data_IF_390707050908
#
_entry.id   IF_390707050908
#
_cell.length_a   1.000
_cell.length_b   1.000
_cell.length_c   1.000
_cell.angle_alpha   90.00
_cell.angle_beta   90.00
_cell.angle_gamma   90.00
#
_symmetry.space_group_name_H-M   'P 1'
#
loop_
_entity.id
_entity.type
_entity.pdbx_description
1 polymer ?
#
# COMPACT_ATOMS: atom_id res chain seq x y z
N UNK A 1 8.46 -16.84 -18.93
CA UNK A 1 7.61 -15.76 -19.84
C UNK A 1 8.71 -16.36 -21.05
N UNK A 2 8.42 -16.34 -22.36
CA UNK A 2 9.05 -16.99 -23.64
C UNK A 2 10.34 -15.42 -24.24
N UNK A 3 9.63 -14.14 -23.62
CA UNK A 3 10.45 -13.37 -23.96
C UNK A 3 10.87 -12.23 -23.13
N UNK A 4 11.31 -12.33 -21.99
CA UNK A 4 11.75 -11.42 -21.55
C UNK A 4 12.29 -9.90 -21.33
N UNK A 5 13.10 -10.16 -22.49
CA UNK A 5 13.71 -8.64 -23.04
C UNK A 5 12.18 -7.24 -23.80
N UNK A 6 11.27 -8.26 -23.34
CA UNK A 6 9.82 -7.27 -24.01
C UNK A 6 9.53 -6.56 -22.70
N UNK A 7 9.68 -7.10 -21.60
CA UNK A 7 9.89 -5.71 -20.62
C UNK A 7 9.76 -4.54 -20.51
N UNK A 8 11.62 -4.66 -20.85
CA UNK A 8 12.15 -3.16 -21.17
C UNK A 8 13.19 -3.37 -22.00
N UNK A 9 13.04 -2.91 -23.09
CA UNK A 9 14.10 -2.41 -24.10
C UNK A 9 14.80 -1.53 -24.38
N UNK A 10 15.77 -1.49 -23.18
CA UNK A 10 17.44 -0.07 -23.40
C UNK A 10 17.63 0.15 -24.62
N UNK A 11 17.83 1.11 -25.75
CA UNK A 11 18.42 1.17 -26.64
C UNK A 11 20.22 2.10 -25.92
N UNK A 12 19.79 2.73 -24.80
CA UNK A 12 20.81 3.52 -24.18
C UNK A 12 21.91 2.23 -23.87
N UNK A 13 21.05 1.43 -22.87
CA UNK A 13 21.98 0.47 -22.54
C UNK A 13 22.53 -0.49 -23.65
N UNK A 14 22.14 -0.40 -24.68
CA UNK A 14 22.36 -1.60 -26.26
C UNK A 14 23.75 -0.56 -26.72
N UNK A 15 23.34 0.98 -27.02
CA UNK A 15 24.67 1.51 -27.66
C UNK A 15 25.90 1.74 -26.75
N UNK A 16 25.60 2.14 -25.37
CA UNK A 16 27.00 2.16 -24.66
C UNK A 16 26.33 0.63 -23.19
N UNK A 17 27.13 -0.41 -23.65
CA UNK A 17 27.01 -1.38 -23.13
C UNK A 17 28.35 -1.24 -21.89
N UNK A 18 29.32 -0.48 -21.96
CA UNK A 18 29.85 -1.01 -21.12
C UNK A 18 30.38 0.36 -20.01
N UNK A 19 29.08 1.29 -19.99
CA UNK A 19 29.33 2.63 -19.22
C UNK A 19 28.07 2.64 -18.16
N UNK A 20 29.14 2.50 -16.74
CA UNK A 20 28.19 2.21 -15.71
C UNK A 20 26.88 3.56 -16.00
N UNK A 21 27.44 4.36 -15.98
CA UNK A 21 26.16 5.86 -16.48
C UNK A 21 25.26 5.28 -16.76
N UNK A 22 25.53 5.18 -18.44
CA UNK A 22 24.48 5.02 -18.92
C UNK A 22 22.95 3.81 -18.48
N UNK A 23 24.16 2.77 -17.72
CA UNK A 23 23.34 1.31 -17.40
C UNK A 23 22.58 2.11 -16.30
N UNK A 24 23.00 3.08 -15.37
CA UNK A 24 22.02 3.72 -14.53
C UNK A 24 21.36 4.36 -14.25
N UNK A 25 21.61 5.54 -15.84
CA UNK A 25 20.50 6.01 -16.35
C UNK A 25 19.27 5.71 -17.17
N UNK A 26 19.89 4.13 -18.17
CA UNK A 26 18.93 3.64 -19.05
C UNK A 26 18.40 2.09 -18.82
N UNK A 27 18.85 1.93 -18.11
CA UNK A 27 18.07 0.23 -17.51
C UNK A 27 16.66 1.09 -17.31
N UNK A 28 15.76 0.43 -17.70
CA UNK A 28 14.16 0.28 -16.88
C UNK A 28 14.02 -0.90 -16.02
N UNK A 29 15.15 -2.03 -15.84
CA UNK A 29 15.01 -3.08 -14.10
C UNK A 29 15.59 -2.88 -13.68
N UNK A 30 16.68 -2.16 -13.51
CA UNK A 30 18.05 -1.78 -12.50
C UNK A 30 18.09 -0.25 -12.62
N UNK A 31 17.99 0.69 -13.57
CA UNK A 31 18.12 2.13 -13.48
C UNK A 31 16.76 2.97 -13.39
N UNK A 32 16.85 4.43 -14.05
CA UNK A 32 16.07 5.38 -14.31
C UNK A 32 15.20 5.29 -15.45
N UNK A 33 15.04 4.12 -16.20
CA UNK A 33 14.43 3.16 -17.37
C UNK A 33 14.31 4.95 -18.34
N UNK A 34 15.53 5.84 -18.42
CA UNK A 34 15.64 7.13 -19.15
C UNK A 34 15.55 6.16 -20.61
N UNK A 35 14.65 6.54 -21.68
CA UNK A 35 14.24 6.02 -22.99
C UNK A 35 14.63 4.01 -22.92
N UNK A 36 13.77 3.25 -22.25
CA UNK A 36 13.28 2.16 -22.32
C UNK A 36 12.29 2.03 -22.55
N UNK A 37 11.70 1.12 -23.50
CA UNK A 37 10.72 0.89 -24.10
C UNK A 37 10.08 -0.58 -23.59
N UNK A 38 9.15 -0.30 -23.19
CA UNK A 38 8.39 -1.90 -22.78
C UNK A 38 7.17 -2.05 -23.84
N UNK A 39 7.10 -3.50 -24.26
CA UNK A 39 6.44 -4.30 -25.20
C UNK A 39 5.29 -4.77 -24.39
N UNK A 40 5.98 -5.14 -23.11
CA UNK A 40 4.57 -5.87 -22.05
C UNK A 40 3.68 -4.52 -21.73
N UNK A 41 2.49 -4.55 -22.46
CA UNK A 41 1.63 -3.97 -21.49
C UNK A 41 1.47 -4.37 -19.85
N UNK A 42 1.71 -5.12 -19.24
CA UNK A 42 1.52 -5.53 -17.36
C UNK A 42 2.76 -4.66 -17.23
N UNK A 43 4.00 -4.60 -18.03
CA UNK A 43 5.46 -3.58 -17.85
C UNK A 43 4.78 -2.11 -17.68
N UNK A 44 4.19 -1.60 -18.80
CA UNK A 44 3.73 -0.16 -19.07
C UNK A 44 2.39 0.09 -17.90
N UNK A 45 1.59 -0.88 -17.90
CA UNK A 45 -0.02 -0.54 -16.67
C UNK A 45 0.74 -0.77 -15.42
N UNK A 46 1.80 -1.08 -15.10
CA UNK A 46 2.05 -1.66 -13.84
C UNK A 46 2.40 -0.44 -12.76
N UNK A 47 2.47 1.04 -13.28
CA UNK A 47 2.61 2.09 -12.38
C UNK A 47 0.57 2.87 -12.05
N UNK A 48 0.26 1.94 -12.69
CA UNK A 48 -1.30 2.19 -12.13
C UNK A 48 -2.27 1.73 -12.03
N UNK A 49 -1.80 0.36 -12.34
CA UNK A 49 -2.66 -1.28 -12.30
C UNK A 49 -3.46 -1.33 -13.29
N UNK A 50 -4.57 -0.91 -13.66
CA UNK A 50 -5.25 -0.46 -14.91
C UNK A 50 -5.59 0.74 -15.34
N UNK A 51 -4.92 1.31 -16.16
CA UNK A 51 -5.09 2.41 -16.77
C UNK A 51 -6.22 2.82 -17.69
N UNK A 52 -7.13 1.79 -17.95
CA UNK A 52 -8.73 1.52 -18.70
C UNK A 52 -9.33 2.16 -17.75
N UNK A 53 -9.31 1.72 -16.80
CA UNK A 53 -10.17 2.05 -15.64
C UNK A 53 -10.05 3.18 -14.80
N UNK A 54 -9.30 3.99 -15.24
CA UNK A 54 -8.80 5.24 -14.36
C UNK A 54 -8.60 6.47 -14.90
N UNK A 55 -9.79 7.33 -14.62
CA UNK A 55 -9.63 9.06 -15.32
C UNK A 55 -8.81 9.23 -15.47
N UNK A 56 -8.81 9.83 -17.28
CA UNK A 56 -7.92 10.52 -17.49
C UNK A 56 -6.69 11.30 -16.58
N UNK A 57 -7.25 12.44 -16.11
CA UNK A 57 -6.64 13.43 -15.12
C UNK A 57 -5.98 12.70 -14.14
N UNK A 58 -6.39 11.67 -13.49
CA UNK A 58 -5.14 10.88 -12.33
C UNK A 58 -4.29 9.96 -12.65
N UNK A 59 -4.42 9.66 -14.05
CA UNK A 59 -3.34 9.00 -15.22
C UNK A 59 -2.23 10.07 -15.43
N UNK A 60 -2.89 11.23 -16.10
CA UNK A 60 -1.88 12.35 -15.92
C UNK A 60 -1.41 12.52 -14.84
N UNK A 61 -1.92 13.03 -13.59
CA UNK A 61 -0.75 13.65 -12.83
C UNK A 61 -0.10 12.35 -11.97
N UNK A 62 -0.78 11.25 -12.28
CA UNK A 62 0.35 10.39 -11.44
C UNK A 62 1.29 10.64 -12.31
N UNK A 63 1.35 10.26 -13.89
CA UNK A 63 2.79 9.98 -15.06
C UNK A 63 3.55 11.41 -14.84
N UNK A 64 2.63 12.57 -13.94
CA UNK A 64 3.60 13.87 -14.06
C UNK A 64 4.52 13.56 -13.12
N UNK A 65 3.54 12.73 -11.59
CA UNK A 65 3.76 12.70 -10.50
C UNK A 65 5.63 11.97 -10.73
N UNK A 66 5.49 10.85 -11.22
CA UNK A 66 6.01 9.61 -11.46
C UNK A 66 7.71 10.36 -12.48
N UNK A 67 7.52 10.85 -13.41
CA UNK A 67 8.42 12.16 -13.85
C UNK A 67 9.07 12.82 -12.73
N UNK A 68 8.90 13.69 -11.83
CA UNK A 68 9.39 14.73 -11.26
C UNK A 68 9.73 13.83 -10.21
N UNK A 69 9.51 12.39 -9.79
CA UNK A 69 9.94 11.66 -8.39
C UNK A 69 11.16 10.76 -9.16
N UNK A 70 11.28 9.98 -10.35
CA UNK A 70 12.27 9.77 -11.05
C UNK A 70 13.20 10.45 -11.57
N UNK A 71 12.95 11.30 -12.64
CA UNK A 71 13.77 12.74 -13.09
C UNK A 71 14.59 13.31 -12.70
N UNK A 72 13.92 13.66 -11.58
CA UNK A 72 13.69 15.27 -10.94
C UNK A 72 14.77 15.09 -9.58
N UNK A 73 13.88 14.18 -8.40
CA UNK A 73 14.11 14.04 -7.36
C UNK A 73 15.35 13.08 -6.67
N UNK A 74 14.94 11.86 -7.56
CA UNK A 74 15.82 10.89 -7.36
C UNK A 74 17.06 11.27 -7.78
N UNK A 75 17.73 11.62 -8.88
CA UNK A 75 18.99 11.94 -9.51
C UNK A 75 19.57 13.29 -8.23
N UNK A 76 18.66 14.19 -8.16
CA UNK A 76 19.07 15.67 -7.46
C UNK A 76 19.82 14.64 -6.02
N UNK A 77 18.72 14.19 -5.57
CA UNK A 77 18.95 13.59 -4.28
C UNK A 77 20.31 12.70 -4.14
N UNK A 78 20.81 11.73 -5.02
CA UNK A 78 21.57 11.29 -5.29
C UNK A 78 23.00 11.99 -5.58
N UNK A 79 22.69 13.09 -6.40
CA UNK A 79 23.58 14.11 -6.92
C UNK A 79 24.37 14.75 -5.78
N UNK A 80 23.40 15.13 -4.45
CA UNK A 80 23.77 15.69 -3.36
C UNK A 80 24.13 15.31 -2.65
N UNK A 81 24.18 13.25 -2.68
CA UNK A 81 24.65 12.46 -1.89
C UNK A 81 23.81 12.70 -0.37
N UNK A 82 22.57 12.31 -0.19
CA UNK A 82 21.54 12.17 0.60
C UNK A 82 21.79 11.57 1.40
N UNK A 83 22.27 10.90 2.57
CA UNK A 83 22.12 9.63 2.90
C UNK A 83 23.05 8.42 2.99
N UNK A 84 24.59 9.29 2.31
CA UNK A 84 25.76 8.11 1.44
C UNK A 84 25.29 8.08 0.31
N UNK A 85 24.22 8.05 -0.26
CA UNK A 85 23.47 7.23 -1.54
C UNK A 85 23.93 7.41 -2.51
N UNK A 86 25.73 7.98 -2.83
CA UNK A 86 26.53 7.09 -3.96
C UNK A 86 27.17 6.47 -3.33
N UNK A 87 27.02 5.51 -2.04
CA UNK A 87 27.71 4.40 -2.27
C UNK A 87 26.90 3.22 -2.51
N UNK A 88 25.92 3.44 -2.76
CA UNK A 88 24.94 2.19 -3.28
C UNK A 88 24.35 2.76 -4.68
N UNK A 89 23.58 1.55 -5.36
CA UNK A 89 23.13 1.63 -6.60
C UNK A 89 21.94 2.71 -6.44
N UNK A 90 21.79 3.91 -7.27
CA UNK A 90 20.87 4.78 -7.60
C UNK A 90 19.39 4.04 -7.27
N UNK A 91 19.16 3.06 -7.56
CA UNK A 91 17.68 2.27 -8.14
C UNK A 91 18.08 0.90 -7.26
N UNK A 92 17.25 0.32 -6.45
CA UNK A 92 17.45 -0.72 -5.89
C UNK A 92 16.24 -0.79 -4.13
N UNK A 93 15.83 -2.18 -4.56
CA UNK A 93 14.95 -2.46 -2.99
C UNK A 93 15.79 -3.03 -1.80
N UNK A 94 17.40 -3.45 -2.37
CA UNK A 94 18.17 -4.05 -1.20
C UNK A 94 18.55 -3.32 -0.09
N UNK A 95 18.61 -3.68 0.72
CA UNK A 95 19.55 -3.25 2.30
C UNK A 95 21.38 -3.07 2.36
N UNK A 96 21.85 -2.24 2.73
CA UNK A 96 23.22 -1.95 2.28
C UNK A 96 23.66 -1.71 3.30
N UNK A 97 25.24 -2.04 3.48
CA UNK A 97 26.04 -2.03 4.69
C UNK A 97 27.07 -0.77 4.49
N UNK A 98 27.57 -0.48 5.38
CA UNK A 98 28.87 1.02 5.72
C UNK A 98 29.48 1.23 4.43
N UNK A 99 29.88 -0.34 3.65
CA UNK A 99 30.78 -0.80 2.86
C UNK A 99 30.50 -0.56 1.34
N UNK A 100 28.92 -0.49 1.22
CA UNK A 100 28.03 -1.13 0.14
C UNK A 100 27.86 -2.68 -0.62
N UNK A 101 28.04 -3.24 0.45
CA UNK A 101 27.59 -4.24 0.26
C UNK A 101 26.37 -4.83 0.89
N UNK A 102 25.59 -6.02 0.15
CA UNK A 102 24.21 -5.93 1.01
C UNK A 102 24.13 -6.75 2.17
N UNK A 103 23.31 -6.23 2.76
CA UNK A 103 23.17 -6.18 4.48
C UNK A 103 22.86 -7.59 4.63
N UNK A 104 23.60 -8.13 5.81
CA UNK A 104 23.13 -9.35 6.17
C UNK A 104 22.07 -9.58 7.36
N UNK A 105 20.79 -9.50 6.96
CA UNK A 105 19.42 -9.59 7.88
C UNK A 105 19.83 -10.45 8.68
N UNK A 106 20.05 -11.67 8.45
CA UNK A 106 20.20 -12.85 9.55
C UNK A 106 21.03 -12.80 10.27
N UNK A 107 22.23 -11.71 10.39
CA UNK A 107 23.22 -11.82 11.42
C UNK A 107 22.61 -11.00 12.24
N UNK A 108 21.59 -10.31 12.37
CA UNK A 108 21.12 -8.87 13.24
C UNK A 108 20.01 -9.78 14.01
N UNK A 109 19.14 -10.67 13.71
CA UNK A 109 18.38 -11.21 13.98
C UNK A 109 18.30 -13.05 14.68
N UNK A 110 17.66 -12.58 16.20
CA UNK A 110 17.94 -13.97 16.43
C UNK A 110 17.22 -14.93 16.60
N UNK A 111 17.10 -16.42 17.06
CA UNK A 111 16.61 -17.61 16.89
C UNK A 111 14.77 -17.70 17.13
N UNK A 112 14.78 -16.36 17.62
CA UNK A 112 13.64 -16.30 18.21
C UNK A 112 12.89 -14.74 17.30
N UNK A 113 13.42 -14.66 16.35
CA UNK A 113 13.24 -13.06 15.12
C UNK A 113 13.34 -11.84 16.33
N UNK A 114 13.54 -11.89 17.41
CA UNK A 114 13.71 -10.60 17.76
C UNK A 114 15.29 -9.64 17.48
N UNK A 115 15.10 -8.39 17.26
CA UNK A 115 16.50 -7.79 17.08
C UNK A 115 17.74 -7.31 17.94
N UNK A 116 18.38 -8.40 17.64
CA UNK A 116 19.46 -8.49 18.37
C UNK A 116 20.85 -7.16 18.43
N UNK A 117 20.46 -6.12 19.49
CA UNK A 117 20.74 -4.68 19.65
C UNK A 117 22.42 -4.95 19.51
N UNK A 118 23.39 -6.14 20.52
CA UNK A 118 25.10 -6.38 20.37
C UNK A 118 25.20 -6.76 18.70
N UNK A 119 24.61 -7.55 17.97
CA UNK A 119 24.76 -7.44 16.84
C UNK A 119 24.84 -6.67 15.88
N UNK A 120 23.39 -6.09 16.25
CA UNK A 120 23.62 -4.87 15.05
C UNK A 120 24.74 -4.06 15.03
N UNK A 121 24.93 -3.92 16.15
CA UNK A 121 26.16 -2.53 17.37
C UNK A 121 27.37 -3.00 16.10
N UNK A 122 27.55 -4.50 16.19
CA UNK A 122 28.57 -4.70 15.42
C UNK A 122 29.13 -4.58 13.95
N UNK A 123 27.75 -5.43 13.48
CA UNK A 123 27.47 -4.77 11.66
C UNK A 123 27.29 -3.51 11.32
N UNK A 124 26.69 -2.72 12.41
CA UNK A 124 26.85 -1.41 12.17
C UNK A 124 25.23 -1.07 10.88
N UNK A 125 25.17 0.26 11.66
CA UNK A 125 23.95 1.12 10.25
C UNK A 125 23.32 0.12 8.84
N UNK A 126 22.12 0.50 8.98
CA UNK A 126 21.68 -0.53 8.07
C UNK A 126 21.27 0.99 6.82
N UNK A 127 21.77 1.22 5.88
CA UNK A 127 21.38 2.35 4.65
C UNK A 127 20.68 1.42 3.52
N UNK A 128 19.43 2.42 3.04
CA UNK A 128 18.47 2.30 1.67
C UNK A 128 19.22 2.58 0.67
N UNK A 129 18.93 2.43 -0.61
CA UNK A 129 19.18 3.53 -1.71
C UNK A 129 18.30 4.15 -1.78
N UNK A 130 18.97 5.40 -2.43
CA UNK A 130 18.19 6.88 -2.43
C UNK A 130 17.35 6.70 -3.29
N UNK A 131 16.82 5.95 -3.90
CA UNK A 131 15.16 5.31 -4.78
C UNK A 131 14.16 5.14 -3.56
N UNK A 132 14.57 3.86 -2.65
CA UNK A 132 14.03 3.71 -1.96
C UNK A 132 13.93 4.71 -0.63
N UNK A 133 14.89 5.15 -0.32
CA UNK A 133 14.80 6.12 1.01
C UNK A 133 14.04 7.26 0.36
N UNK A 134 13.97 7.52 -0.72
CA UNK A 134 12.97 8.64 -1.07
C UNK A 134 11.35 8.32 -1.67
N UNK A 135 11.28 7.15 -1.85
CA UNK A 135 9.72 6.74 -2.20
C UNK A 135 9.53 6.58 -0.63
N UNK A 136 10.26 5.96 0.27
CA UNK A 136 9.49 5.97 1.84
C UNK A 136 8.82 7.35 2.01
N UNK A 137 9.82 8.49 1.70
CA UNK A 137 9.82 9.87 2.09
C UNK A 137 8.54 10.53 1.34
N UNK A 138 7.83 10.13 0.35
CA UNK A 138 7.12 10.16 -0.70
C UNK A 138 5.37 9.72 -0.61
N UNK A 139 5.95 8.20 0.31
CA UNK A 139 4.79 7.79 0.66
C UNK A 139 4.09 8.15 2.15
N UNK A 140 5.02 8.96 3.38
CA UNK A 140 4.43 9.36 4.16
C UNK A 140 3.78 10.73 3.27
N UNK A 141 4.33 11.86 3.07
CA UNK A 141 3.63 12.84 2.14
C UNK A 141 2.28 12.64 1.78
N UNK A 142 2.29 11.25 0.92
CA UNK A 142 1.11 11.35 0.23
C UNK A 142 -0.16 10.34 0.82
N UNK A 143 0.39 9.86 2.18
CA UNK A 143 -0.57 9.98 3.51
C UNK A 143 -1.66 10.63 3.69
N UNK A 144 -0.38 11.93 4.35
CA UNK A 144 -0.88 12.78 5.05
C UNK A 144 -1.92 13.82 4.40
N UNK A 145 -1.14 14.09 2.88
CA UNK A 145 -1.77 14.68 1.41
C UNK A 145 -3.52 14.06 1.46
N UNK A 146 -3.47 12.21 1.25
CA UNK A 146 -4.79 12.04 1.38
C UNK A 146 -5.88 12.67 2.42
N UNK A 147 -5.63 12.62 3.70
CA UNK A 147 -6.12 13.19 5.08
C UNK A 147 -6.40 14.74 4.33
N UNK A 148 -5.47 15.58 4.15
CA UNK A 148 -5.65 17.01 4.24
C UNK A 148 -7.04 17.00 2.78
N UNK A 149 -6.33 16.58 1.69
CA UNK A 149 -7.06 16.35 0.30
C UNK A 149 -8.72 16.13 0.69
N UNK A 150 -9.12 14.98 0.99
CA UNK A 150 -9.94 14.50 1.74
C UNK A 150 -11.17 15.53 2.70
N UNK A 151 -10.15 16.58 3.48
CA UNK A 151 -10.69 16.89 4.94
C UNK A 151 -11.09 18.24 3.85
N UNK A 152 -9.97 18.76 2.85
CA UNK A 152 -10.40 19.95 2.59
C UNK A 152 -11.79 19.72 1.36
N UNK A 153 -11.52 19.59 0.76
CA UNK A 153 -12.37 19.39 -0.58
C UNK A 153 -13.44 18.03 -0.47
N UNK A 154 -13.86 17.36 0.33
CA UNK A 154 -14.35 16.48 0.50
C UNK A 154 -15.71 16.70 1.30
N UNK A 155 -14.54 17.13 2.74
CA UNK A 155 -15.17 17.21 4.14
C UNK A 155 -16.56 17.89 4.00
N UNK A 156 -17.36 18.72 3.21
CA UNK A 156 -18.38 19.28 4.03
C UNK A 156 -19.61 18.45 2.64
N UNK A 157 -19.24 17.44 1.46
CA UNK A 157 -20.05 16.88 1.25
C UNK A 157 -19.92 15.34 2.43
N UNK A 158 -19.35 14.80 2.86
CA UNK A 158 -18.75 14.02 4.00
C UNK A 158 -19.98 14.04 4.74
N UNK A 159 -19.68 15.70 5.46
CA UNK A 159 -20.52 15.81 6.65
C UNK A 159 -21.92 16.13 6.25
N UNK A 160 -22.55 16.86 4.58
CA UNK A 160 -23.59 16.22 4.27
C UNK A 160 -24.30 15.06 4.32
N UNK A 161 -23.74 14.24 3.40
CA UNK A 161 -23.84 12.55 3.12
C UNK A 161 -23.89 12.31 4.35
N UNK A 162 -23.20 12.19 5.35
CA UNK A 162 -23.31 11.41 6.65
C UNK A 162 -24.55 11.91 7.27
N UNK A 163 -24.90 13.09 7.67
CA UNK A 163 -26.41 13.93 8.32
C UNK A 163 -27.75 13.21 7.29
N UNK A 164 -27.72 13.38 5.96
CA UNK A 164 -28.66 12.25 5.23
C UNK A 164 -28.65 10.99 5.25
N UNK A 165 -27.54 10.21 5.75
CA UNK A 165 -27.57 8.98 5.90
C UNK A 165 -27.99 8.08 7.23
N UNK A 166 -27.96 9.30 8.32
CA UNK A 166 -28.74 9.43 9.32
C UNK A 166 -29.83 9.96 9.22
N UNK A 167 -30.57 10.91 8.38
CA UNK A 167 -31.78 11.04 8.25
C UNK A 167 -32.40 10.54 7.32
N UNK A 168 -32.20 9.59 6.80
CA UNK A 168 -32.74 8.60 5.64
C UNK A 168 -33.40 9.40 4.30
N UNK A 169 -32.60 10.28 4.31
CA UNK A 169 -33.27 11.75 2.96
C UNK A 169 -32.88 11.45 1.49
N UNK A 170 -31.72 10.71 1.38
CA UNK A 170 -31.15 10.93 -0.49
C UNK A 170 -31.58 8.87 -0.71
N UNK A 171 -32.58 9.07 -1.15
CA UNK A 171 -32.59 7.71 -1.56
C UNK A 171 -32.89 8.00 -3.58
N UNK A 172 -31.31 7.59 -4.02
CA UNK A 172 -31.75 6.81 -5.38
C UNK A 172 -32.44 6.20 -6.05
N UNK A 173 -33.06 6.31 -7.01
CA UNK A 173 -34.04 5.13 -7.85
C UNK A 173 -33.84 4.15 -7.75
N UNK A 174 -32.79 3.98 -8.06
CA UNK A 174 -31.69 2.64 -7.52
C UNK A 174 -31.98 1.60 -6.66
N UNK A 175 -31.51 2.90 -5.12
CA UNK A 175 -32.09 2.60 -3.79
C UNK A 175 -33.19 2.16 -3.25
N UNK A 176 -34.28 3.13 -3.87
CA UNK A 176 -35.75 2.87 -4.05
C UNK A 176 -35.90 1.09 -4.46
N UNK A 177 -35.87 1.02 -5.53
CA UNK A 177 -36.19 -0.08 -6.36
C UNK A 177 -35.47 -1.30 -5.34
N UNK A 178 -34.42 -1.22 -5.19
CA UNK A 178 -33.75 -2.20 -4.33
C UNK A 178 -34.41 -2.71 -2.93
N UNK A 179 -34.47 -1.80 -2.31
CA UNK A 179 -35.28 -1.00 -0.74
C UNK A 179 -36.85 -1.91 -1.19
N UNK A 180 -37.09 -1.59 -2.32
CA UNK A 180 -38.45 -2.35 -2.03
C UNK A 180 -38.83 -3.69 -2.64
N UNK A 181 -38.08 -4.28 -3.29
CA UNK A 181 -37.77 -5.72 -3.67
C UNK A 181 -36.50 -6.75 -2.83
N UNK A 182 -35.85 -6.01 -1.94
CA UNK A 182 -34.95 -6.54 -1.57
C UNK A 182 -34.43 -6.28 0.25
N UNK A 183 -34.73 -6.99 1.23
CA UNK A 183 -34.10 -6.97 2.40
C UNK A 183 -32.74 -6.60 2.47
N UNK A 184 -32.61 -5.91 3.22
CA UNK A 184 -31.23 -4.62 2.99
C UNK A 184 -30.35 -5.84 4.27
N UNK A 185 -29.21 -5.83 4.12
CA UNK A 185 -28.65 -6.71 4.67
C UNK A 185 -28.09 -5.93 6.63
N UNK A 186 -28.93 -6.72 7.44
CA UNK A 186 -28.64 -6.19 9.08
C UNK A 186 -27.24 -5.75 9.34
N UNK A 187 -27.14 -4.54 9.87
CA UNK A 187 -25.66 -3.72 10.08
C UNK A 187 -24.86 -5.16 11.25
N UNK A 188 -25.80 -5.89 11.92
CA UNK A 188 -25.15 -6.28 13.35
C UNK A 188 -24.58 -7.77 12.59
N UNK A 189 -24.71 -7.71 11.28
CA UNK A 189 -24.42 -9.00 10.52
C UNK A 189 -22.53 -8.76 10.20
N UNK A 190 -22.23 -7.22 10.02
CA UNK A 190 -20.90 -7.07 10.51
C UNK A 190 -20.37 -6.75 11.02
N UNK A 191 -21.19 -6.44 12.04
CA UNK A 191 -20.32 -5.86 13.53
C UNK A 191 -20.37 -7.18 13.78
N UNK A 192 -20.73 -8.27 14.05
CA UNK A 192 -20.46 -9.57 14.42
C UNK A 192 -19.40 -10.53 13.52
N UNK A 193 -19.19 -10.26 12.16
CA UNK A 193 -18.30 -10.55 12.01
C UNK A 193 -16.90 -9.50 12.17
N UNK A 194 -16.80 -8.26 12.29
CA UNK A 194 -15.68 -7.63 12.50
C UNK A 194 -15.31 -7.93 13.84
N UNK A 195 -16.26 -8.47 14.89
CA UNK A 195 -15.94 -8.47 16.15
C UNK A 195 -15.44 -10.00 16.53
N UNK A 196 -16.03 -10.78 15.39
CA UNK A 196 -15.04 -12.37 15.52
C UNK A 196 -13.90 -12.32 14.86
N UNK A 197 -13.70 -11.56 13.84
CA UNK A 197 -12.58 -11.59 13.54
C UNK A 197 -11.31 -10.61 14.37
N UNK A 198 -11.40 -9.34 15.06
CA UNK A 198 -10.61 -9.42 16.00
C UNK A 198 -9.94 -9.72 17.41
N UNK A 199 -11.32 -10.57 17.72
CA UNK A 199 -11.02 -11.84 18.58
C UNK A 199 -10.48 -13.06 18.06
N UNK A 200 -9.96 -13.07 16.58
CA UNK A 200 -9.53 -14.09 16.36
C UNK A 200 -8.41 -14.03 16.36
N UNK A 201 -7.67 -12.80 16.05
CA UNK A 201 -6.82 -11.89 15.52
C UNK A 201 -5.83 -12.03 17.00
N UNK A 202 -6.55 -11.38 17.86
CA UNK A 202 -6.05 -11.38 19.33
C UNK A 202 -5.84 -12.34 20.07
N UNK A 203 -6.76 -13.91 19.80
CA UNK A 203 -6.30 -14.76 20.05
C UNK A 203 -4.91 -16.04 19.61
N UNK A 204 -5.04 -15.81 18.41
CA UNK A 204 -4.28 -15.97 17.83
C UNK A 204 -2.62 -15.52 17.97
N UNK A 205 -2.26 -14.25 17.67
CA UNK A 205 -1.34 -13.26 18.69
C UNK A 205 -1.04 -14.03 20.06
N UNK A 206 -2.47 -13.82 20.88
CA UNK A 206 -1.94 -14.32 22.46
C UNK A 206 -1.47 -15.96 22.78
N UNK A 207 -2.22 -16.42 21.75
CA UNK A 207 -1.86 -17.75 21.65
C UNK A 207 -0.43 -18.50 20.87
N UNK A 208 -0.28 -17.91 20.62
CA UNK A 208 1.36 -18.08 19.89
C UNK A 208 1.99 -16.67 19.77
N UNK A 209 2.27 -16.16 21.08
CA UNK A 209 2.80 -14.92 21.40
C UNK A 209 4.66 -15.00 21.26
N UNK A 210 4.91 -16.47 21.22
CA UNK A 210 6.25 -16.50 21.11
C UNK A 210 6.68 -16.72 19.88
N UNK A 211 5.94 -16.75 18.89
CA UNK A 211 6.40 -16.50 17.14
C UNK A 211 5.75 -15.32 16.85
N UNK A 212 4.37 -14.75 17.01
CA UNK A 212 4.05 -13.57 16.80
C UNK A 212 4.19 -12.16 17.44
N UNK A 213 4.49 -12.35 18.72
CA UNK A 213 5.17 -11.26 19.34
C UNK A 213 4.02 -10.06 19.59
N UNK A 214 3.00 -9.98 18.93
CA UNK A 214 2.51 -8.75 18.76
C UNK A 214 1.21 -8.46 19.77
N UNK A 215 1.25 -7.67 20.88
CA UNK A 215 0.25 -7.96 22.17
C UNK A 215 -1.19 -7.20 21.48
N UNK A 216 -2.15 -7.46 22.36
CA UNK A 216 -3.55 -7.20 21.79
C UNK A 216 -3.92 -5.89 21.96
N UNK A 217 -3.52 -5.24 22.14
CA UNK A 217 -3.46 -3.72 22.34
C UNK A 217 -2.90 -3.53 21.20
N UNK A 218 -1.64 -3.68 20.40
CA UNK A 218 -1.32 -3.67 18.68
C UNK A 218 -2.43 -4.38 17.86
N UNK A 219 -3.31 -4.91 17.38
CA UNK A 219 -4.08 -5.46 17.34
C UNK A 219 -4.63 -4.36 16.99
N UNK A 220 -5.41 -3.77 18.15
CA UNK A 220 -6.68 -2.72 18.35
C UNK A 220 -6.00 -1.60 17.55
N UNK A 221 -4.82 -1.05 18.23
CA UNK A 221 -4.36 -0.04 17.37
C UNK A 221 -4.56 0.03 15.67
N UNK A 222 -4.19 -1.23 15.29
CA UNK A 222 -3.97 -1.58 13.74
C UNK A 222 -5.37 -1.11 13.32
N UNK A 223 -6.53 -1.58 13.76
CA UNK A 223 -7.44 -1.85 13.63
C UNK A 223 -8.77 -0.45 13.61
N UNK A 224 -7.86 0.39 14.53
CA UNK A 224 -8.18 2.10 14.49
C UNK A 224 -7.63 2.68 13.86
N UNK A 225 -6.38 2.49 13.36
CA UNK A 225 -5.79 3.01 12.02
C UNK A 225 -6.42 2.65 11.00
N UNK A 226 -6.50 1.47 10.25
CA UNK A 226 -7.40 1.04 9.41
C UNK A 226 -8.32 1.40 9.57
N UNK A 227 -9.58 1.76 10.34
CA UNK A 227 -11.12 1.81 10.23
C UNK A 227 -10.53 3.74 9.77
N UNK A 228 -9.75 4.63 10.26
CA UNK A 228 -9.52 5.92 10.03
C UNK A 228 -9.14 6.38 8.88
N UNK A 229 -8.54 5.41 8.38
CA UNK A 229 -7.91 5.49 6.68
C UNK A 229 -8.62 4.89 6.10
N UNK A 230 -9.61 4.03 6.18
CA UNK A 230 -10.48 3.51 5.06
C UNK A 230 -11.25 4.60 4.62
N UNK A 231 -11.86 5.34 4.98
CA UNK A 231 -12.59 6.36 4.77
C UNK A 231 -11.92 6.95 3.64
N UNK A 232 -11.49 8.22 3.81
CA UNK A 232 -10.41 9.16 3.32
C UNK A 232 -9.72 8.42 1.59
N UNK A 233 -9.25 7.08 1.55
CA UNK A 233 -8.67 6.12 0.40
C UNK A 233 -9.95 5.61 0.11
N UNK A 234 -11.26 5.17 0.83
CA UNK A 234 -11.84 4.64 -0.47
C UNK A 234 -12.49 6.04 -1.02
N UNK A 235 -12.57 7.16 -0.37
CA UNK A 235 -12.85 8.52 -1.31
C UNK A 235 -11.99 8.59 -2.53
N UNK A 236 -10.49 8.69 -2.27
CA UNK A 236 -9.50 8.43 -3.25
C UNK A 236 -9.90 7.62 -4.34
N UNK A 237 -10.00 6.42 -3.67
CA UNK A 237 -10.37 4.78 -4.98
C UNK A 237 -11.46 5.30 -5.31
N UNK A 238 -12.67 5.40 -4.87
CA UNK A 238 -13.87 5.85 -5.79
C UNK A 238 -14.11 7.26 -7.03
N UNK A 239 -13.24 7.69 -6.96
CA UNK A 239 -13.05 9.14 -7.54
C UNK A 239 -11.72 8.81 -8.67
N UNK A 240 -10.16 8.06 -8.29
CA UNK A 240 -8.87 8.16 -8.91
C UNK A 240 -9.17 6.74 -9.42
N UNK A 241 -10.07 5.89 -8.99
CA UNK A 241 -9.63 4.44 -9.10
C UNK A 241 -8.24 4.22 -8.42
N UNK A 242 -7.33 4.51 -7.51
CA UNK A 242 -5.92 4.73 -7.57
C UNK A 242 -6.24 4.59 -5.71
N UNK A 243 -5.65 3.72 -4.59
CA UNK A 243 -5.31 3.95 -3.39
C UNK A 243 -4.10 3.61 -2.60
N UNK A 244 -3.74 4.73 -1.93
CA UNK A 244 -2.66 4.77 -1.33
C UNK A 244 -2.48 3.29 -0.23
N UNK A 245 -1.23 2.81 -0.28
CA UNK A 245 -0.94 2.15 0.85
C UNK A 245 -0.44 2.42 2.05
N UNK A 246 -0.70 1.99 3.02
CA UNK A 246 -0.81 2.15 4.39
C UNK A 246 0.45 1.53 5.06
N UNK A 247 1.23 0.65 4.35
CA UNK A 247 2.25 -0.17 4.78
C UNK A 247 3.08 0.97 5.56
N UNK A 248 3.89 2.33 4.83
CA UNK A 248 4.79 3.14 5.19
C UNK A 248 4.48 3.40 6.76
N UNK A 249 3.40 3.67 6.95
CA UNK A 249 2.98 4.73 8.22
C UNK A 249 2.75 3.53 9.22
N UNK A 250 2.11 2.19 9.34
CA UNK A 250 1.53 1.35 9.67
C UNK A 250 3.08 0.38 10.40
N UNK A 251 4.27 0.62 9.59
CA UNK A 251 5.15 -0.07 10.03
C UNK A 251 6.44 0.96 10.94
N UNK A 252 5.90 2.04 10.66
CA UNK A 252 6.39 3.42 11.48
C UNK A 252 5.81 3.53 12.71
N UNK A 253 4.86 3.90 12.75
CA UNK A 253 3.79 3.49 14.05
C UNK A 253 4.44 2.72 15.18
N UNK A 254 4.30 1.31 14.13
CA UNK A 254 4.30 0.35 15.39
C UNK A 254 5.65 0.25 15.91
N UNK A 255 6.75 0.35 15.19
CA UNK A 255 8.52 0.48 15.20
C UNK A 255 8.57 1.30 15.66
N UNK A 256 7.94 2.28 16.14
CA UNK A 256 8.49 3.59 17.42
C UNK A 256 8.01 2.90 18.84
N UNK A 257 6.70 2.39 18.60
CA UNK A 257 6.24 1.94 19.72
C UNK A 257 6.31 0.75 20.58
N UNK A 258 6.72 -0.38 19.72
CA UNK A 258 7.47 -1.43 20.17
C UNK A 258 8.32 -2.41 19.06
N UNK A 259 9.56 -1.45 19.77
CA UNK A 259 11.13 -1.16 18.95
C UNK A 259 11.17 -2.88 19.23
N UNK A 260 11.97 -3.28 18.18
CA UNK A 260 13.05 -4.76 18.38
C UNK A 260 12.09 -5.78 18.51
N UNK A 261 10.95 -6.24 17.44
CA UNK A 261 10.02 -6.74 17.05
C UNK A 261 9.64 -6.70 15.71
N UNK A 262 10.74 -7.41 14.78
CA UNK A 262 10.28 -7.25 13.12
C UNK A 262 8.75 -8.07 12.65
N UNK A 263 8.63 -9.36 13.84
CA UNK A 263 7.63 -9.85 13.12
C UNK A 263 6.28 -9.16 13.76
N UNK A 264 6.59 -8.26 14.87
CA UNK A 264 5.40 -7.80 15.48
C UNK A 264 4.95 -6.35 14.28
N UNK A 265 5.91 -5.81 13.66
CA UNK A 265 5.54 -5.14 12.91
C UNK A 265 5.00 -5.25 11.61
N UNK A 266 5.45 -6.37 11.13
CA UNK A 266 4.95 -7.19 9.54
C UNK A 266 3.52 -7.61 10.10
N UNK A 267 3.16 -8.22 10.89
CA UNK A 267 1.84 -8.93 11.48
C UNK A 267 0.86 -7.34 11.58
N UNK A 268 1.27 -6.38 12.61
CA UNK A 268 0.31 -4.71 12.88
C UNK A 268 0.30 -4.45 11.34
N UNK A 269 1.22 -4.11 10.33
CA UNK A 269 1.68 -3.76 8.73
C UNK A 269 0.18 -4.43 7.90
N UNK A 270 0.36 -5.80 8.64
CA UNK A 270 -0.83 -7.09 7.73
C UNK A 270 -1.88 -6.64 8.01
N UNK A 271 -2.32 -6.61 9.03
CA UNK A 271 -3.66 -6.35 9.72
C UNK A 271 -3.88 -4.64 9.21
N UNK A 272 -3.20 -3.99 9.64
CA UNK A 272 -3.51 -2.00 9.44
C UNK A 272 -3.92 -2.06 7.64
N UNK A 273 -2.84 -2.65 7.15
CA UNK A 273 -2.82 -2.04 5.47
C UNK A 273 -4.04 -3.11 4.60
N UNK A 274 -4.09 -5.02 5.05
CA UNK A 274 -4.84 -5.58 4.13
C UNK A 274 -6.26 -5.65 4.60
N UNK A 275 -6.57 -4.92 5.99
CA UNK A 275 -8.02 -4.94 6.60
C UNK A 275 -8.35 -3.79 5.70
N UNK A 276 -7.78 -2.48 5.45
CA UNK A 276 -8.31 -1.76 4.71
C UNK A 276 -8.60 -1.49 3.40
N UNK A 277 -7.84 -2.54 2.53
CA UNK A 277 -7.63 -2.82 1.32
C UNK A 277 -8.94 -4.12 1.21
N UNK A 278 -9.74 -4.85 2.17
CA UNK A 278 -10.58 -6.25 1.88
C UNK A 278 -11.73 -5.29 2.13
N UNK A 279 -11.87 -3.88 2.99
CA UNK A 279 -12.84 -3.10 2.98
C UNK A 279 -13.37 -2.46 2.06
N UNK A 280 -12.25 -1.71 1.12
CA UNK A 280 -12.72 -1.29 0.01
C UNK A 280 -12.91 -2.13 -1.56
N UNK A 281 -12.67 -3.43 -1.26
CA UNK A 281 -13.13 -4.57 -2.33
C UNK A 281 -14.38 -4.45 -1.76
N UNK A 282 -14.52 -5.11 -0.95
CA UNK A 282 -15.82 -5.35 -0.23
C UNK A 282 -16.59 -4.47 -0.11
N UNK A 283 -16.80 -3.21 -0.25
CA UNK A 283 -17.56 -1.77 -0.74
C UNK A 283 -17.78 -2.22 -2.62
N UNK A 284 -16.45 -2.22 -3.21
CA UNK A 284 -16.51 -2.00 -3.94
C UNK A 284 -17.18 -2.76 -5.11
N UNK A 285 -17.99 -4.33 -4.65
CA UNK A 285 -18.55 -5.27 -5.00
C UNK A 285 -19.99 -5.24 -4.23
N UNK A 286 -20.19 -4.32 -3.37
CA UNK A 286 -21.86 -4.21 -2.78
C UNK A 286 -21.99 -2.98 -3.92
N UNK A 287 -21.55 -2.03 -3.91
CA UNK A 287 -21.63 -1.03 -5.52
C UNK A 287 -22.02 -1.87 -6.62
N UNK A 288 -21.11 -2.60 -7.15
CA UNK A 288 -21.48 -3.95 -8.83
C UNK A 288 -22.50 -4.06 -8.34
N UNK A 289 -23.15 -4.96 -7.36
CA UNK A 289 -24.16 -5.60 -6.81
C UNK A 289 -25.51 -5.05 -6.97
N UNK A 290 -25.48 -3.65 -6.53
CA UNK A 290 -26.38 -2.78 -6.24
C UNK A 290 -26.56 -2.33 -7.99
N UNK A 291 -25.55 -2.56 -8.55
CA UNK A 291 -26.05 -1.77 -10.10
C UNK A 291 -26.64 -3.11 -11.00
N UNK A 292 -26.01 -4.37 -10.65
CA UNK A 292 -26.43 -5.57 -10.82
C UNK A 292 -27.71 -6.35 -10.63
N UNK A 293 -28.27 -5.40 -9.53
CA UNK A 293 -29.85 -5.45 -8.96
C UNK A 293 -30.21 -7.07 -8.70
N UNK A 294 -28.79 -7.38 -7.67
CA UNK A 294 -28.08 -8.82 -7.19
C UNK A 294 -28.85 -8.48 -5.36
N UNK A 295 -29.45 -9.63 -5.19
CA UNK A 295 -30.32 -9.35 -3.20
C UNK A 295 -28.60 -9.42 -2.82
N UNK A 296 -29.01 -8.03 -1.89
CA UNK A 296 -27.59 -8.36 -1.15
C UNK A 296 -27.43 -8.73 -0.33
N UNK A 297 -28.21 -9.75 0.24
CA UNK A 297 -28.20 -10.54 1.43
C UNK A 297 -27.20 -12.06 0.70
N UNK A 298 -27.59 -12.29 -0.60
CA UNK A 298 -26.94 -13.18 -1.22
C UNK A 298 -25.57 -12.34 -1.80
N UNK A 299 -25.12 -11.64 -1.58
CA UNK A 299 -23.69 -10.92 -1.91
C UNK A 299 -23.17 -11.07 -1.05
N UNK A 300 -23.04 -10.56 -0.19
CA UNK A 300 -22.48 -10.80 1.36
C UNK A 300 -22.26 -12.35 1.83
N UNK A 301 -23.69 -13.43 1.49
CA UNK A 301 -22.79 -14.19 1.97
C UNK A 301 -22.04 -15.32 0.99
N UNK A 302 -21.90 -15.00 -0.61
CA UNK A 302 -21.06 -14.90 -1.80
C UNK A 302 -19.54 -14.44 -1.03
N UNK A 303 -19.40 -13.18 -0.72
CA UNK A 303 -17.80 -12.61 -0.30
C UNK A 303 -17.67 -13.38 0.92
N UNK A 304 -18.25 -13.65 2.31
CA UNK A 304 -18.14 -14.14 3.18
C UNK A 304 -17.65 -15.59 2.86
N UNK A 305 -18.36 -16.32 2.15
CA UNK A 305 -17.62 -17.63 1.36
C UNK A 305 -16.79 -17.90 0.94
N UNK A 306 -16.31 -16.69 0.34
CA UNK A 306 -14.93 -16.79 -1.05
C UNK A 306 -13.81 -16.09 -0.12
N UNK A 307 -14.21 -15.45 0.93
CA UNK A 307 -13.11 -14.94 1.89
C UNK A 307 -12.45 -16.00 2.59
N UNK A 308 -13.33 -17.15 3.14
CA UNK A 308 -13.32 -18.70 3.61
C UNK A 308 -12.39 -19.54 3.10
N UNK A 309 -12.53 -19.57 1.56
CA UNK A 309 -12.07 -20.40 0.88
C UNK A 309 -10.83 -20.14 0.09
N UNK A 310 -10.51 -18.70 0.52
CA UNK A 310 -9.98 -18.29 -0.53
C UNK A 310 -8.38 -18.09 0.52
#
# INVERSE_FOLDING_TARGET
>A
YLFPMLTSLSWICWVFPNTVIAQQLGSGLHGLGVGAVGFDWSSICSYLGSPLASPWFATANIAAGFGIFMYVIVPIAYGLNLYYGRRFPIFSDGLFNTNGQEYNISAIIDSNFHLDMEAYQREGPLYLSTMFAMSYGIGFACLSATLVHVLLFHGSDILQLSKSAFQGKKIDIHTKIMRKHYKQVPEWWFLCILLFSITATIFVCEYYNDQLQLPWWGVMLACVVALLFTLPVGIIRATTNQAPALNVITEYIIGYIYPGYPVAVMLFKVTGNVSMKQAIFFLQDFKLGHYMKIPPRAMFLAQVCTTLIL
#
